data_IF_364000396108
#
_entry.id   IF_364000396108
#
_cell.length_a   1.000
_cell.length_b   1.000
_cell.length_c   1.000
_cell.angle_alpha   90.00
_cell.angle_beta   90.00
_cell.angle_gamma   90.00
#
_symmetry.space_group_name_H-M   'P 1'
#
loop_
_entity.id
_entity.type
_entity.pdbx_description
1 polymer ?
#
# COMPACT_ATOMS: atom_id res chain seq x y z
N UNK A 1 -6.04 -61.27 -48.90
CA UNK A 1 -6.28 -59.96 -49.63
C UNK A 1 -6.62 -59.00 -48.14
N UNK A 2 -6.35 -58.80 -47.21
CA UNK A 2 -6.25 -58.18 -45.77
C UNK A 2 -6.17 -56.39 -46.19
N UNK A 3 -7.34 -55.99 -45.79
CA UNK A 3 -7.57 -54.39 -45.17
C UNK A 3 -7.37 -54.40 -44.45
N UNK A 4 -6.11 -53.61 -43.84
CA UNK A 4 -6.11 -52.93 -42.44
C UNK A 4 -6.48 -51.71 -42.59
N UNK A 5 -7.28 -51.56 -41.84
CA UNK A 5 -7.74 -50.30 -41.57
C UNK A 5 -7.16 -49.74 -40.08
N UNK A 6 -6.45 -48.51 -40.69
CA UNK A 6 -6.03 -47.53 -39.31
C UNK A 6 -7.01 -46.84 -38.93
N UNK A 7 -7.64 -47.22 -37.66
CA UNK A 7 -8.02 -46.29 -36.91
C UNK A 7 -7.26 -44.81 -36.25
N UNK A 8 -7.44 -43.87 -36.99
CA UNK A 8 -6.67 -42.38 -36.57
C UNK A 8 -7.56 -42.18 -35.56
N UNK A 9 -7.22 -42.44 -33.95
CA UNK A 9 -7.44 -41.32 -32.75
C UNK A 9 -6.94 -40.02 -32.68
N UNK A 10 -8.13 -39.07 -33.10
CA UNK A 10 -8.05 -37.51 -32.93
C UNK A 10 -8.00 -37.54 -31.16
N UNK A 11 -6.85 -37.42 -30.54
CA UNK A 11 -6.53 -36.74 -28.97
C UNK A 11 -7.39 -35.25 -29.46
N UNK A 12 -8.27 -34.68 -29.03
CA UNK A 12 -9.05 -33.37 -29.08
C UNK A 12 -8.16 -32.59 -27.59
N UNK A 13 -6.71 -32.23 -27.85
CA UNK A 13 -6.32 -31.65 -26.53
C UNK A 13 -7.26 -30.37 -26.00
N UNK A 14 -7.97 -30.21 -25.39
CA UNK A 14 -8.72 -29.22 -25.10
C UNK A 14 -8.37 -27.94 -23.96
N UNK A 15 -7.49 -27.03 -24.35
CA UNK A 15 -6.74 -26.25 -23.82
C UNK A 15 -7.64 -25.33 -22.92
N UNK A 16 -7.34 -25.29 -21.65
CA UNK A 16 -8.28 -24.75 -20.78
C UNK A 16 -7.51 -23.68 -20.45
N UNK A 17 -8.06 -22.33 -21.15
CA UNK A 17 -7.76 -20.96 -20.93
C UNK A 17 -7.81 -20.79 -19.42
N UNK A 18 -7.26 -20.76 -18.33
CA UNK A 18 -7.00 -20.13 -17.08
C UNK A 18 -6.89 -18.54 -17.70
N UNK A 19 -8.26 -17.87 -17.90
CA UNK A 19 -8.39 -16.17 -17.75
C UNK A 19 -7.94 -15.99 -15.82
N UNK A 20 -6.25 -15.86 -15.84
CA UNK A 20 -6.31 -14.62 -14.83
C UNK A 20 -7.04 -13.74 -14.70
N UNK A 21 -8.10 -13.69 -13.93
CA UNK A 21 -8.42 -12.28 -13.65
C UNK A 21 -7.61 -10.70 -12.97
N UNK A 22 -7.05 -9.94 -13.59
CA UNK A 22 -6.46 -8.86 -12.70
C UNK A 22 -7.00 -8.26 -11.39
N UNK A 23 -6.01 -9.34 -10.29
CA UNK A 23 -6.54 -8.21 -9.42
C UNK A 23 -6.60 -7.00 -9.39
N UNK A 24 -7.73 -6.40 -8.93
CA UNK A 24 -7.43 -5.01 -9.38
C UNK A 24 -6.96 -4.36 -7.92
N UNK A 25 -5.83 -4.08 -8.19
CA UNK A 25 -5.16 -2.97 -6.77
C UNK A 25 -6.26 -2.47 -6.30
N UNK A 26 -6.72 -2.94 -5.23
CA UNK A 26 -7.18 -2.12 -4.33
C UNK A 26 -7.02 -0.87 -4.14
N UNK A 27 -7.72 0.31 -4.74
CA UNK A 27 -7.22 1.87 -4.21
C UNK A 27 -7.44 2.16 -3.49
N UNK A 28 -6.21 2.41 -2.45
CA UNK A 28 -6.29 3.30 -0.92
C UNK A 28 -7.08 4.39 -0.92
N UNK A 29 -8.28 4.61 -0.54
CA UNK A 29 -9.54 5.43 -0.38
C UNK A 29 -8.63 6.59 0.61
N UNK A 30 -8.57 8.08 -0.02
CA UNK A 30 -8.62 9.09 0.66
C UNK A 30 -10.33 9.93 0.88
N UNK A 31 -9.75 10.59 1.47
CA UNK A 31 -11.11 11.75 1.74
C UNK A 31 -10.68 13.43 2.09
N UNK A 32 -11.13 14.30 1.44
CA UNK A 32 -11.04 15.54 1.32
C UNK A 32 -9.79 15.70 -0.16
N UNK A 33 -9.67 17.03 -0.21
CA UNK A 33 -8.30 17.60 -1.79
C UNK A 33 -7.48 18.69 -0.48
N UNK A 34 -6.40 18.54 -1.23
CA UNK A 34 -5.26 19.71 -1.48
C UNK A 34 -4.57 19.25 0.40
N UNK A 35 -4.73 20.56 1.28
CA UNK A 35 -4.15 20.48 2.67
C UNK A 35 -5.03 19.60 3.66
N UNK A 36 -6.75 19.20 3.08
CA UNK A 36 -7.57 18.80 3.63
C UNK A 36 -7.41 17.38 3.47
N UNK A 37 -6.40 16.61 2.76
CA UNK A 37 -6.39 15.28 2.32
C UNK A 37 -5.88 14.70 3.16
N UNK A 38 -6.35 13.27 3.10
CA UNK A 38 -6.26 12.55 4.30
C UNK A 38 -6.66 11.03 3.68
N UNK A 39 -6.33 9.89 4.36
CA UNK A 39 -6.98 8.16 4.52
C UNK A 39 -8.04 8.31 5.04
N UNK A 40 -8.90 7.57 4.38
CA UNK A 40 -9.84 7.11 4.63
C UNK A 40 -9.60 5.61 5.72
N UNK A 41 -9.88 5.95 7.00
CA UNK A 41 -9.93 4.87 7.68
C UNK A 41 -11.02 3.90 7.18
N UNK A 42 -11.84 3.90 6.96
CA UNK A 42 -13.54 2.76 7.10
C UNK A 42 -13.16 1.58 6.86
N UNK A 43 -12.06 1.51 6.06
CA UNK A 43 -11.65 -0.06 5.57
C UNK A 43 -10.19 -0.32 6.28
N UNK A 44 -9.83 0.28 7.42
CA UNK A 44 -8.45 -0.18 8.18
C UNK A 44 -9.10 -1.23 8.87
N UNK A 45 -8.40 -2.18 9.35
CA UNK A 45 -8.31 -3.16 10.41
C UNK A 45 -8.18 -1.76 11.75
N UNK A 46 -9.56 -2.62 12.79
CA UNK A 46 -9.34 -1.77 14.27
C UNK A 46 -7.95 -1.48 14.83
N UNK A 47 -6.85 -2.45 14.75
CA UNK A 47 -5.79 -1.50 15.57
C UNK A 47 -5.13 -0.96 14.64
N UNK A 48 -5.67 -0.58 13.47
CA UNK A 48 -4.61 0.14 12.40
C UNK A 48 -5.28 1.89 12.70
N UNK A 49 -6.55 1.59 12.87
CA UNK A 49 -7.24 3.31 13.24
C UNK A 49 -6.83 3.70 14.21
N UNK A 50 -6.39 3.02 15.40
CA UNK A 50 -5.89 3.81 16.03
C UNK A 50 -4.44 4.81 15.84
N UNK A 51 -3.59 3.82 15.36
CA UNK A 51 -2.10 3.87 14.91
C UNK A 51 -2.53 5.41 13.95
N UNK A 52 -3.07 5.79 13.34
CA UNK A 52 -4.01 6.20 12.47
C UNK A 52 -4.63 7.84 13.87
N UNK A 53 -4.85 7.74 14.17
CA UNK A 53 -5.22 8.58 15.12
C UNK A 53 -4.28 9.31 15.29
N UNK A 54 -3.25 8.85 15.89
CA UNK A 54 -1.52 8.79 16.30
C UNK A 54 -0.92 10.00 15.09
N UNK A 55 -1.28 9.33 13.63
CA UNK A 55 -0.66 9.96 12.36
C UNK A 55 -1.17 10.77 12.25
N UNK A 56 -2.61 10.98 12.42
CA UNK A 56 -2.99 12.30 11.66
C UNK A 56 -3.43 13.07 12.81
N UNK A 57 -2.93 13.36 14.26
CA UNK A 57 -2.47 14.10 14.90
C UNK A 57 -1.15 14.95 15.43
N UNK A 58 -0.22 14.10 14.74
CA UNK A 58 0.53 14.21 15.10
C UNK A 58 2.02 14.71 13.71
N UNK A 59 1.81 14.19 12.34
CA UNK A 59 2.30 14.39 11.12
C UNK A 59 1.98 15.18 10.58
N UNK A 60 0.29 16.25 11.19
CA UNK A 60 -0.05 17.55 10.70
C UNK A 60 0.44 18.64 11.04
N UNK A 61 1.31 18.34 11.91
CA UNK A 61 1.97 19.80 12.80
C UNK A 61 2.75 20.74 11.90
N UNK A 62 3.64 19.83 11.33
CA UNK A 62 4.50 20.80 9.63
C UNK A 62 4.32 20.05 8.96
N UNK A 63 3.27 19.54 8.20
CA UNK A 63 3.39 19.36 6.82
C UNK A 63 2.07 18.32 6.46
N UNK A 64 1.16 18.65 5.32
CA UNK A 64 0.09 17.90 5.30
C UNK A 64 0.08 16.31 4.88
N UNK A 65 -0.66 15.62 4.93
CA UNK A 65 -1.02 14.50 5.17
C UNK A 65 -0.94 13.94 3.55
N UNK A 66 -0.96 15.02 2.74
CA UNK A 66 -1.15 15.20 0.93
C UNK A 66 0.27 13.88 0.77
N UNK A 67 1.17 14.43 1.20
CA UNK A 67 2.71 13.99 0.59
C UNK A 67 2.71 12.56 1.02
N UNK A 68 2.55 12.36 2.52
CA UNK A 68 2.67 10.89 2.57
C UNK A 68 1.57 10.01 1.74
N UNK A 69 0.22 10.25 1.63
CA UNK A 69 -0.64 9.93 0.81
C UNK A 69 -0.03 9.59 -0.78
N UNK A 70 0.66 10.26 -1.03
CA UNK A 70 1.55 10.20 -2.74
C UNK A 70 2.20 9.25 -2.40
N UNK A 71 3.46 9.57 -1.26
CA UNK A 71 4.49 8.66 -1.07
C UNK A 71 3.94 7.14 -1.31
N UNK A 72 3.08 6.44 -0.54
CA UNK A 72 2.18 5.31 -0.05
C UNK A 72 1.63 4.94 -1.27
N UNK A 73 0.74 5.55 -2.07
CA UNK A 73 -0.07 5.26 -3.35
C UNK A 73 0.84 5.12 -4.42
N UNK A 74 1.91 5.89 -5.10
CA UNK A 74 3.15 5.74 -5.98
C UNK A 74 4.34 4.75 -5.61
N UNK A 75 4.55 4.76 -3.89
CA UNK A 75 5.64 3.68 -4.31
C UNK A 75 7.10 4.95 -3.75
N UNK A 76 6.55 6.30 -4.51
CA UNK A 76 7.68 7.43 -4.38
C UNK A 76 7.95 8.68 -3.65
N UNK A 77 8.42 8.82 -2.73
CA UNK A 77 8.73 10.44 -2.29
C UNK A 77 9.00 11.47 -2.88
N UNK A 78 7.87 12.36 -2.90
CA UNK A 78 7.44 13.38 -3.96
C UNK A 78 8.50 14.76 -3.84
N UNK A 79 9.35 14.46 -2.26
CA UNK A 79 10.20 15.97 -2.04
C UNK A 79 11.76 14.99 -3.44
N UNK A 80 12.03 13.68 -2.99
CA UNK A 80 13.67 13.21 -3.06
C UNK A 80 13.37 12.14 -4.74
N UNK A 81 11.76 11.79 -4.80
CA UNK A 81 12.22 10.89 -5.67
C UNK A 81 12.53 9.64 -5.68
N UNK A 82 12.98 9.70 -4.37
CA UNK A 82 13.78 8.17 -3.58
C UNK A 82 12.13 7.22 -3.98
N UNK A 83 12.63 5.80 -3.69
CA UNK A 83 11.24 4.94 -3.40
C UNK A 83 11.24 5.14 -2.25
N UNK A 84 10.08 4.75 -1.69
CA UNK A 84 8.79 5.04 -0.59
C UNK A 84 8.78 3.24 -0.23
N UNK A 85 9.14 2.81 0.31
CA UNK A 85 9.32 1.19 1.00
C UNK A 85 9.37 1.46 2.07
N UNK A 86 8.88 0.17 2.81
CA UNK A 86 9.28 -0.18 4.39
C UNK A 86 10.46 0.33 4.92
N UNK A 87 12.27 0.22 4.29
CA UNK A 87 12.92 1.09 4.32
C UNK A 87 12.51 1.94 4.73
N UNK A 88 12.00 2.80 3.73
CA UNK A 88 11.70 4.65 3.95
C UNK A 88 11.15 4.65 5.00
N UNK A 89 10.46 3.85 5.38
CA UNK A 89 9.26 3.99 6.21
C UNK A 89 9.83 4.34 7.68
N UNK A 90 10.74 3.50 7.57
CA UNK A 90 11.92 2.86 8.98
C UNK A 90 12.35 4.42 9.13
N UNK A 91 13.23 5.01 7.89
CA UNK A 91 14.02 6.21 7.79
C UNK A 91 13.27 7.19 8.38
N UNK A 92 12.14 7.59 7.46
CA UNK A 92 11.45 8.61 7.86
C UNK A 92 10.93 8.66 9.18
N UNK A 93 10.41 7.63 9.72
CA UNK A 93 9.99 7.88 11.65
C UNK A 93 11.00 8.05 12.24
N UNK A 94 12.27 7.28 12.04
CA UNK A 94 13.46 8.00 13.22
C UNK A 94 13.81 9.36 12.68
N UNK A 95 13.73 10.09 11.01
CA UNK A 95 14.05 11.24 10.96
C UNK A 95 12.68 12.07 11.67
N UNK A 96 11.66 11.87 12.15
CA UNK A 96 10.62 12.40 12.71
C UNK A 96 11.13 12.73 14.34
N UNK A 97 11.05 11.42 14.70
CA UNK A 97 11.48 11.16 16.01
C UNK A 97 12.83 12.12 16.25
N UNK A 98 13.36 12.73 15.71
CA UNK A 98 14.70 13.64 15.80
C UNK A 98 14.40 14.94 15.85
N UNK A 99 13.12 15.65 15.35
CA UNK A 99 12.74 16.93 15.10
C UNK A 99 12.32 17.36 16.32
N UNK A 100 13.08 18.69 17.35
CA UNK A 100 12.59 18.97 18.24
C UNK A 100 11.30 19.21 18.36
N UNK A 101 10.43 19.45 17.64
CA UNK A 101 9.17 19.84 17.48
C UNK A 101 7.57 18.93 17.25
N UNK A 102 8.24 17.67 17.20
CA UNK A 102 7.62 16.54 16.23
C UNK A 102 6.73 16.01 17.48
N UNK A 103 7.14 16.24 18.68
CA UNK A 103 5.97 15.81 20.18
C UNK A 103 5.66 14.20 19.86
N UNK A 104 6.91 13.48 19.40
CA UNK A 104 6.76 12.05 19.36
C UNK A 104 7.67 11.85 20.31
N UNK A 105 7.07 10.22 20.93
CA UNK A 105 7.46 9.10 21.78
C UNK A 105 8.44 8.19 20.62
N UNK A 106 8.90 7.29 20.79
CA UNK A 106 9.38 6.25 20.08
C UNK A 106 8.02 5.01 20.02
N UNK A 107 7.52 5.08 20.49
CA UNK A 107 6.36 4.12 20.51
C UNK A 107 5.30 4.78 19.52
N UNK A 108 4.75 6.05 19.64
CA UNK A 108 4.27 6.61 18.65
C UNK A 108 4.86 6.55 17.43
N UNK A 109 6.23 6.73 16.95
CA UNK A 109 6.75 6.71 15.75
C UNK A 109 6.71 5.19 15.42
N UNK A 110 7.12 3.88 16.44
CA UNK A 110 6.90 2.42 16.15
C UNK A 110 5.23 2.56 15.75
N UNK A 111 3.98 3.02 15.92
CA UNK A 111 2.53 2.73 15.66
C UNK A 111 2.74 3.33 14.30
N UNK A 112 3.36 4.59 14.21
CA UNK A 112 3.08 5.26 12.58
C UNK A 112 3.56 4.32 11.34
N UNK A 113 5.23 3.60 11.90
CA UNK A 113 5.99 3.17 10.76
C UNK A 113 5.13 2.00 10.38
N UNK A 114 4.43 1.35 11.28
CA UNK A 114 3.49 0.33 11.11
C UNK A 114 2.25 0.06 10.29
N UNK A 115 1.45 1.65 10.47
CA UNK A 115 0.57 2.02 9.95
C UNK A 115 0.82 1.89 8.46
N UNK A 116 1.94 2.73 8.08
CA UNK A 116 2.67 3.24 6.82
C UNK A 116 2.87 1.81 6.40
N UNK A 117 4.04 0.85 6.95
CA UNK A 117 3.93 -0.67 6.07
C UNK A 117 2.48 -1.41 6.29
N UNK A 118 1.42 -1.29 7.07
CA UNK A 118 -0.02 -1.61 6.44
C UNK A 118 -0.45 -1.11 5.05
N UNK A 119 -0.06 0.14 4.86
CA UNK A 119 -1.25 1.37 4.08
C UNK A 119 -0.25 1.14 2.60
N UNK A 120 1.50 0.54 2.42
CA UNK A 120 2.06 0.41 1.36
C UNK A 120 2.05 -1.08 0.99
N UNK A 121 1.29 -2.10 2.03
CA UNK A 121 0.55 -3.27 1.31
C UNK A 121 -0.92 -3.15 0.99
N UNK A 122 -1.59 -2.26 1.72
CA UNK A 122 -3.13 -2.20 0.73
C UNK A 122 -2.89 -1.53 -0.54
N UNK A 123 -2.50 -0.76 -1.00
CA UNK A 123 -2.01 0.06 -2.12
C UNK A 123 -1.23 -0.61 -2.91
N UNK A 124 -0.89 -1.75 -2.76
CA UNK A 124 0.18 -3.00 -3.62
C UNK A 124 -1.02 -3.77 -4.01
N UNK A 125 -2.32 -4.21 -3.38
CA UNK A 125 -2.76 -4.83 -3.51
C UNK A 125 -3.88 -4.69 -4.98
#
# INVERSE_FOLDING_TARGET
MNANRVRTAFFAAAALCLAAAPLAAADLKTVGSGDAMNFDPSGFREEMKSKFEIMRSKCVKCHTMERTIVAIKTGVAPISGQPFDRGATKAYGIKMLRKPDSDMNKDQVKAVVELMNYLLDEAAR
#
